data_IF_232297174511
#
_entry.id   IF_232297174511
#
_cell.length_a   1.000
_cell.length_b   1.000
_cell.length_c   1.000
_cell.angle_alpha   90.00
_cell.angle_beta   90.00
_cell.angle_gamma   90.00
#
_symmetry.space_group_name_H-M   'P 1'
#
loop_
_entity.id
_entity.type
_entity.pdbx_description
1 polymer ?
#
# COMPACT_ATOMS: atom_id res chain seq x y z
N UNK A 1 -21.36 -18.97 -20.87
CA UNK A 1 -22.36 -17.88 -21.04
C UNK A 1 -21.37 -16.71 -20.30
N UNK A 2 -21.84 -15.12 -20.78
CA UNK A 2 -21.13 -14.45 -20.63
C UNK A 2 -21.15 -13.77 -18.99
N UNK A 3 -20.38 -13.54 -17.88
CA UNK A 3 -20.91 -13.16 -16.67
C UNK A 3 -20.96 -11.61 -17.01
N UNK A 4 -22.06 -10.91 -16.06
CA UNK A 4 -22.75 -9.73 -15.40
C UNK A 4 -21.43 -9.22 -14.94
N UNK A 5 -21.06 -8.19 -15.24
CA UNK A 5 -20.08 -6.85 -14.49
C UNK A 5 -20.73 -5.81 -13.75
N UNK A 6 -20.60 -5.80 -12.81
CA UNK A 6 -21.13 -5.29 -11.85
C UNK A 6 -20.41 -3.84 -10.63
N UNK A 7 -20.69 -2.73 -10.52
CA UNK A 7 -19.36 -2.04 -9.69
C UNK A 7 -19.89 -3.25 -8.09
N UNK A 8 -18.67 -2.88 -7.58
CA UNK A 8 -18.68 -3.26 -5.92
C UNK A 8 -19.65 -2.48 -5.01
N UNK A 9 -20.71 -2.32 -4.24
CA UNK A 9 -21.15 -1.51 -3.24
C UNK A 9 -20.77 -2.37 -2.20
N UNK A 10 -21.49 -1.14 -1.05
CA UNK A 10 -21.49 -2.02 0.43
C UNK A 10 -22.20 -3.64 0.57
N UNK A 11 -23.52 -3.81 0.15
CA UNK A 11 -23.67 -5.21 0.29
C UNK A 11 -23.13 -6.27 -0.43
N UNK A 12 -22.56 -5.84 -1.73
CA UNK A 12 -21.73 -7.09 -2.34
C UNK A 12 -20.71 -7.28 -1.61
N UNK A 13 -20.22 -6.42 -0.55
CA UNK A 13 -18.70 -6.78 0.18
C UNK A 13 -18.50 -8.64 0.97
N UNK A 14 -19.78 -8.58 1.27
CA UNK A 14 -19.88 -10.32 2.40
C UNK A 14 -19.43 -11.35 1.42
N UNK A 15 -19.73 -11.08 -0.22
CA UNK A 15 -19.75 -12.03 -1.25
C UNK A 15 -18.71 -11.76 -2.20
N UNK A 16 -18.03 -10.47 -2.08
CA UNK A 16 -16.48 -10.27 -2.98
C UNK A 16 -15.61 -10.92 -1.84
N UNK A 17 -15.56 -10.61 -0.68
CA UNK A 17 -14.48 -11.22 0.40
C UNK A 17 -14.47 -12.43 0.73
N UNK A 18 -15.61 -13.13 1.06
CA UNK A 18 -15.90 -14.84 0.89
C UNK A 18 -14.98 -15.14 -0.93
N UNK A 19 -15.42 -14.58 -1.78
CA UNK A 19 -14.78 -15.28 -3.28
C UNK A 19 -12.68 -14.72 -3.29
N UNK A 20 -12.52 -13.63 -2.10
CA UNK A 20 -10.92 -13.32 -2.35
C UNK A 20 -10.44 -14.12 -1.27
N UNK A 21 -11.24 -14.26 -0.33
CA UNK A 21 -10.33 -15.15 0.65
C UNK A 21 -10.58 -16.81 0.13
N UNK A 22 -11.03 -17.51 -0.61
CA UNK A 22 -11.15 -18.50 -0.94
C UNK A 22 -10.66 -18.82 -2.45
N UNK A 23 -10.33 -17.90 -3.05
CA UNK A 23 -9.59 -18.00 -4.83
C UNK A 23 -8.20 -17.36 -4.59
N UNK A 24 -8.16 -16.41 -4.07
CA UNK A 24 -6.82 -14.96 -3.70
C UNK A 24 -5.89 -15.60 -2.98
N UNK A 25 -6.73 -15.38 -1.95
CA UNK A 25 -5.70 -15.46 -0.76
C UNK A 25 -6.41 -16.14 0.93
N UNK A 26 -6.21 -17.72 1.00
CA UNK A 26 -7.09 -18.00 2.40
C UNK A 26 -6.69 -17.62 3.63
N UNK A 27 -5.37 -17.02 3.82
CA UNK A 27 -4.63 -16.54 5.01
C UNK A 27 -5.28 -15.69 5.36
N UNK A 28 -5.85 -14.46 4.54
CA UNK A 28 -6.91 -13.06 4.89
C UNK A 28 -8.51 -13.52 5.25
N UNK A 29 -8.73 -13.39 6.43
CA UNK A 29 -9.77 -13.89 6.21
C UNK A 29 -11.06 -12.92 6.10
N UNK A 30 -12.28 -13.73 6.05
CA UNK A 30 -13.30 -12.91 4.74
C UNK A 30 -13.03 -11.25 5.57
N UNK A 31 -13.29 -11.82 7.07
CA UNK A 31 -14.05 -10.42 7.02
C UNK A 31 -13.00 -9.24 7.86
N UNK A 32 -11.59 -10.15 7.05
CA UNK A 32 -10.75 -8.93 6.96
C UNK A 32 -10.27 -8.21 5.78
N UNK A 33 -11.07 -8.82 4.00
CA UNK A 33 -11.34 -8.52 3.34
C UNK A 33 -12.17 -7.62 3.32
N UNK A 34 -13.10 -7.79 4.06
CA UNK A 34 -14.68 -6.41 3.72
C UNK A 34 -13.87 -5.67 4.83
N UNK A 35 -13.10 -5.86 5.69
CA UNK A 35 -12.43 -4.50 6.84
C UNK A 35 -11.65 -3.94 5.93
N UNK A 36 -11.05 -4.22 5.08
CA UNK A 36 -9.87 -3.85 4.15
C UNK A 36 -10.71 -2.67 2.72
N UNK A 37 -11.71 -3.08 2.34
CA UNK A 37 -12.75 -2.38 1.73
C UNK A 37 -13.38 -1.39 2.31
N UNK A 38 -13.59 -1.37 3.27
CA UNK A 38 -14.12 -0.23 4.01
C UNK A 38 -12.69 0.73 4.50
N UNK A 39 -12.67 1.39 3.53
CA UNK A 39 -10.78 2.26 4.14
C UNK A 39 -11.23 3.21 5.31
N UNK A 40 -10.29 3.37 5.90
CA UNK A 40 -10.43 4.29 6.86
C UNK A 40 -10.62 5.73 6.72
N UNK A 41 -10.36 6.11 5.41
CA UNK A 41 -10.19 7.66 5.39
C UNK A 41 -11.92 8.00 4.57
N UNK A 42 -11.84 9.30 4.60
CA UNK A 42 -13.30 10.08 4.21
C UNK A 42 -12.58 10.67 2.94
N UNK A 43 -13.32 10.07 1.94
CA UNK A 43 -13.60 10.28 0.41
C UNK A 43 -14.60 9.86 -0.25
N UNK A 44 -15.01 10.37 -1.18
CA UNK A 44 -15.93 10.22 -2.34
C UNK A 44 -15.21 8.71 -3.04
N UNK A 45 -16.21 7.67 -2.07
CA UNK A 45 -16.12 6.06 -3.01
C UNK A 45 -17.18 5.61 -4.04
N UNK A 46 -16.87 5.89 -5.14
CA UNK A 46 -18.08 5.09 -6.30
C UNK A 46 -18.01 4.11 -6.18
N UNK A 47 -17.85 3.15 -5.67
CA UNK A 47 -17.36 1.93 -5.68
C UNK A 47 -16.41 1.16 -4.76
N UNK A 48 -16.25 -0.18 -4.50
CA UNK A 48 -15.30 -0.94 -3.99
C UNK A 48 -14.23 -1.99 -4.94
N UNK A 49 -14.24 -1.18 -6.25
CA UNK A 49 -14.00 -1.50 -7.39
C UNK A 49 -15.24 -2.46 -8.23
N UNK A 50 -14.80 -3.69 -9.04
CA UNK A 50 -16.05 -4.46 -9.92
C UNK A 50 -15.61 -6.14 -10.16
N UNK A 51 -16.93 -6.59 -10.00
CA UNK A 51 -16.70 -8.09 -10.05
C UNK A 51 -17.74 -8.41 -11.10
N UNK A 52 -17.24 -9.73 -11.38
CA UNK A 52 -17.81 -10.70 -12.32
C UNK A 52 -18.79 -11.41 -11.79
N UNK A 53 -20.38 -11.34 -12.22
CA UNK A 53 -21.25 -12.81 -11.35
C UNK A 53 -21.90 -13.41 -12.40
N UNK A 54 -22.16 -14.77 -12.20
CA UNK A 54 -22.46 -15.98 -12.72
C UNK A 54 -23.82 -15.95 -12.15
N UNK A 55 -25.05 -15.64 -12.50
CA UNK A 55 -26.52 -15.81 -11.62
C UNK A 55 -25.53 -15.16 -10.20
N UNK A 56 -26.20 -15.52 -8.51
CA UNK A 56 -25.13 -15.26 -7.74
C UNK A 56 -24.14 -15.87 -7.19
N UNK A 57 -23.47 -16.35 -8.06
CA UNK A 57 -22.19 -16.66 -7.72
C UNK A 57 -21.07 -15.61 -8.55
N UNK A 58 -19.80 -15.07 -7.54
CA UNK A 58 -19.08 -14.39 -8.19
C UNK A 58 -17.93 -14.45 -8.41
N UNK A 59 -17.60 -14.83 -9.83
CA UNK A 59 -16.31 -15.41 -10.45
C UNK A 59 -15.19 -14.92 -11.28
N UNK A 60 -15.55 -13.27 -10.94
CA UNK A 60 -14.24 -12.71 -10.85
C UNK A 60 -14.46 -11.49 -9.99
N UNK A 61 -13.27 -10.53 -9.50
CA UNK A 61 -13.42 -9.00 -8.77
C UNK A 61 -12.10 -8.46 -8.85
N UNK A 62 -11.81 -7.57 -9.13
CA UNK A 62 -10.58 -6.34 -9.38
C UNK A 62 -11.33 -5.61 -8.07
N UNK A 63 -10.36 -5.13 -7.08
CA UNK A 63 -10.76 -4.63 -6.18
C UNK A 63 -9.95 -2.79 -5.78
N UNK A 64 -10.78 -1.74 -5.91
CA UNK A 64 -10.33 -0.66 -6.37
C UNK A 64 -10.41 0.18 -4.92
N UNK A 65 -9.62 1.11 -4.58
CA UNK A 65 -9.26 2.42 -3.32
C UNK A 65 -9.20 3.76 -3.65
N UNK A 66 -9.53 4.30 -3.63
CA UNK A 66 -9.84 5.61 -3.85
C UNK A 66 -9.32 6.92 -2.89
N UNK A 67 -8.83 7.75 -3.38
CA UNK A 67 -8.58 8.61 -2.42
C UNK A 67 -7.98 10.50 -3.18
N UNK A 68 -8.02 11.46 -2.37
CA UNK A 68 -7.81 12.14 -3.05
C UNK A 68 -6.11 12.70 -2.76
N UNK A 69 -5.27 13.48 -3.45
CA UNK A 69 -4.15 13.95 -3.22
C UNK A 69 -3.70 15.69 -3.87
N UNK A 70 -3.27 16.05 -2.93
CA UNK A 70 -2.97 17.45 -3.21
C UNK A 70 -1.28 17.62 -4.09
N UNK A 71 -1.69 17.94 -5.12
CA UNK A 71 -0.36 18.08 -5.89
C UNK A 71 -0.46 19.71 -6.39
N UNK A 72 0.56 20.25 -6.11
CA UNK A 72 0.97 21.39 -6.93
C UNK A 72 -0.16 23.03 -6.77
N UNK A 73 -1.02 22.21 -5.74
CA UNK A 73 -2.63 22.99 -5.62
C UNK A 73 -3.50 22.83 -6.04
N UNK A 74 -3.48 21.57 -6.55
CA UNK A 74 -4.90 21.11 -7.11
C UNK A 74 -4.88 19.48 -6.64
N UNK A 75 -6.32 19.30 -6.32
CA UNK A 75 -6.88 18.09 -5.75
C UNK A 75 -7.10 17.12 -6.78
N UNK A 76 -6.37 16.42 -6.86
CA UNK A 76 -6.51 15.04 -7.74
C UNK A 76 -6.99 14.12 -7.05
N UNK A 77 -8.07 13.25 -7.83
CA UNK A 77 -8.80 12.04 -7.60
C UNK A 77 -7.91 10.65 -7.96
N UNK A 78 -7.52 9.94 -6.98
CA UNK A 78 -6.49 8.73 -7.45
C UNK A 78 -7.07 7.44 -7.13
N UNK A 79 -7.33 6.63 -7.84
CA UNK A 79 -7.71 5.12 -7.96
C UNK A 79 -6.39 3.79 -7.35
N UNK A 80 -6.25 3.16 -6.98
CA UNK A 80 -5.77 2.26 -6.09
C UNK A 80 -6.00 1.01 -6.68
N UNK A 81 -5.65 0.50 -7.82
CA UNK A 81 -5.76 -0.91 -8.02
C UNK A 81 -5.57 -1.86 -6.99
N UNK A 82 -6.21 -2.56 -6.39
CA UNK A 82 -5.67 -3.66 -5.39
C UNK A 82 -5.67 -5.15 -5.86
N UNK A 83 -6.52 -6.08 -5.51
CA UNK A 83 -6.73 -7.29 -5.45
C UNK A 83 -7.53 -7.48 -6.84
N UNK A 84 -6.66 -8.46 -7.88
CA UNK A 84 -7.21 -8.92 -9.08
C UNK A 84 -7.74 -10.88 -9.06
N UNK A 85 -8.77 -10.71 -8.75
CA UNK A 85 -8.63 -12.68 -9.07
C UNK A 85 -9.83 -13.05 -10.10
N UNK A 86 -9.88 -13.74 -10.94
CA UNK A 86 -11.18 -14.41 -11.84
C UNK A 86 -10.61 -16.26 -11.73
N UNK A 87 -11.70 -16.08 -11.55
CA UNK A 87 -11.62 -18.10 -11.69
C UNK A 87 -11.12 -18.54 -13.02
N UNK A 88 -10.45 -19.69 -13.27
CA UNK A 88 -9.93 -19.75 -14.17
C UNK A 88 -10.71 -20.27 -15.64
N UNK A 89 -11.68 -20.72 -15.37
CA UNK A 89 -13.03 -20.94 -16.26
C UNK A 89 -13.56 -19.46 -16.99
N UNK A 90 -13.65 -18.60 -16.62
CA UNK A 90 -14.04 -17.03 -16.60
C UNK A 90 -13.00 -15.84 -16.84
N UNK A 91 -11.30 -16.56 -17.04
CA UNK A 91 -10.20 -15.57 -17.55
C UNK A 91 -10.06 -14.69 -18.35
N UNK A 92 -10.78 -15.15 -19.55
CA UNK A 92 -10.83 -14.64 -20.58
C UNK A 92 -11.94 -13.49 -20.37
N UNK A 93 -12.78 -13.21 -19.47
CA UNK A 93 -13.43 -12.10 -18.90
C UNK A 93 -13.01 -11.42 -18.30
N UNK A 94 -11.50 -11.17 -17.24
CA UNK A 94 -10.84 -10.45 -16.71
C UNK A 94 -10.34 -8.89 -17.02
N UNK A 95 -9.78 -9.31 -18.37
CA UNK A 95 -9.68 -7.83 -18.88
C UNK A 95 -11.31 -6.63 -18.57
N UNK A 96 -12.43 -7.41 -18.86
CA UNK A 96 -13.55 -6.25 -18.75
C UNK A 96 -13.03 -5.69 -17.45
N UNK A 97 -13.06 -6.20 -16.47
CA UNK A 97 -12.87 -5.78 -14.78
C UNK A 97 -11.79 -4.34 -14.75
N UNK A 98 -10.60 -4.79 -15.85
CA UNK A 98 -9.51 -3.51 -15.46
C UNK A 98 -9.86 -2.30 -16.46
N UNK A 99 -10.35 -2.70 -17.60
CA UNK A 99 -10.66 -1.93 -18.63
C UNK A 99 -12.11 -0.64 -18.56
N UNK A 100 -12.71 -1.55 -17.28
CA UNK A 100 -13.68 -0.75 -16.72
C UNK A 100 -13.65 0.31 -15.87
N UNK A 101 -12.47 -0.22 -14.91
CA UNK A 101 -11.79 0.83 -13.97
C UNK A 101 -11.27 1.79 -14.43
N UNK A 102 -10.41 1.49 -15.30
CA UNK A 102 -9.79 2.51 -16.46
C UNK A 102 -10.26 3.21 -16.65
N UNK A 103 -11.72 2.80 -17.39
CA UNK A 103 -12.63 4.11 -18.28
C UNK A 103 -13.43 4.98 -16.94
N UNK A 104 -13.46 5.01 -15.54
CA UNK A 104 -13.42 5.79 -15.04
C UNK A 104 -12.52 7.24 -14.90
N UNK A 105 -14.09 8.47 -15.58
CA UNK A 105 -13.20 9.63 -15.69
C UNK A 105 -12.70 10.50 -14.90
N UNK A 106 -11.61 11.05 -14.71
CA UNK A 106 -11.13 11.69 -13.67
C UNK A 106 -9.91 11.60 -12.79
N UNK A 107 -10.04 9.68 -12.90
CA UNK A 107 -8.85 9.48 -11.75
C UNK A 107 -7.46 9.44 -12.76
N UNK A 108 -6.49 9.56 -11.68
CA UNK A 108 -4.77 8.71 -11.81
C UNK A 108 -5.46 7.66 -11.46
N UNK A 109 -4.14 6.16 -11.92
CA UNK A 109 -4.46 5.25 -11.76
C UNK A 109 -2.92 4.12 -10.82
N UNK A 110 -2.91 4.29 -9.95
CA UNK A 110 -2.05 3.22 -9.77
C UNK A 110 -2.04 1.88 -8.99
N UNK A 111 -0.77 1.18 -9.48
CA UNK A 111 -1.37 -0.62 -9.03
C UNK A 111 0.06 -1.04 -8.10
N UNK A 112 -0.04 -0.96 -6.99
CA UNK A 112 1.39 -1.50 -6.08
C UNK A 112 1.54 -3.08 -5.58
N UNK A 113 1.16 -3.34 -6.47
CA UNK A 113 0.86 -4.73 -6.17
C UNK A 113 0.74 -5.88 -7.65
N UNK A 114 1.28 -5.21 -8.35
CA UNK A 114 0.76 -5.97 -9.88
C UNK A 114 1.79 -7.76 -9.60
N UNK A 115 0.44 -8.69 -10.34
CA UNK A 115 1.69 -9.96 -10.14
C UNK A 115 2.02 -9.97 -11.69
N UNK A 116 3.00 -10.65 -11.55
CA UNK A 116 4.29 -10.59 -12.96
C UNK A 116 3.52 -10.27 -14.13
N UNK A 117 2.16 -11.18 -14.00
CA UNK A 117 1.35 -11.16 -15.73
C UNK A 117 0.74 -10.10 -15.33
N UNK A 118 0.73 -9.24 -14.69
CA UNK A 118 -0.31 -8.01 -15.14
C UNK A 118 0.28 -6.80 -15.35
N UNK A 119 2.04 -7.05 -15.13
CA UNK A 119 2.56 -6.15 -15.50
C UNK A 119 3.23 -5.55 -16.67
N UNK A 120 3.17 -6.85 -17.98
CA UNK A 120 3.00 -6.74 -19.17
C UNK A 120 1.88 -5.89 -19.80
N UNK A 121 0.68 -6.55 -19.16
CA UNK A 121 -1.03 -5.60 -19.68
C UNK A 121 -0.99 -4.43 -19.44
N UNK A 122 -0.59 -3.86 -17.88
CA UNK A 122 -1.02 -2.84 -17.61
C UNK A 122 0.24 -1.28 -18.53
N UNK A 123 1.57 -2.59 -18.85
CA UNK A 123 2.72 -1.50 -19.94
C UNK A 123 1.50 -0.84 -21.09
N UNK A 124 0.80 -2.25 -21.36
CA UNK A 124 0.18 -1.70 -23.11
C UNK A 124 -1.04 -0.86 -22.39
N UNK A 125 -1.35 -0.98 -21.78
CA UNK A 125 -2.26 0.10 -20.84
C UNK A 125 -2.00 2.05 -20.49
N UNK A 126 -0.77 1.94 -21.17
CA UNK A 126 0.08 3.04 -20.84
C UNK A 126 -0.12 3.52 -18.94
N UNK A 127 0.63 2.22 -18.35
CA UNK A 127 0.92 2.07 -16.98
C UNK A 127 3.09 2.39 -17.23
N UNK A 128 3.14 3.28 -16.37
CA UNK A 128 4.46 3.36 -16.60
C UNK A 128 5.14 2.83 -15.13
N UNK A 129 5.99 2.39 -14.85
CA UNK A 129 7.16 1.55 -13.80
C UNK A 129 7.60 2.44 -13.10
N UNK A 130 7.23 2.55 -11.91
CA UNK A 130 7.69 3.08 -10.67
C UNK A 130 9.45 2.66 -10.30
N UNK A 131 10.25 3.59 -9.98
CA UNK A 131 11.07 2.99 -9.58
C UNK A 131 11.43 2.19 -8.23
N UNK A 132 11.38 1.41 -8.08
CA UNK A 132 11.41 0.00 -7.10
C UNK A 132 12.56 -0.77 -6.19
N UNK A 133 13.42 0.56 -6.88
CA UNK A 133 15.14 0.00 -5.83
C UNK A 133 14.71 -0.06 -4.57
N UNK A 134 15.16 -1.56 -3.86
CA UNK A 134 14.98 -1.33 -2.67
C UNK A 134 16.36 -2.31 -1.99
N UNK A 135 16.77 -1.14 -0.69
CA UNK A 135 17.36 -1.80 0.34
C UNK A 135 16.53 -2.32 1.49
N UNK A 136 17.58 -3.51 1.99
CA UNK A 136 17.17 -4.32 3.15
C UNK A 136 18.61 -3.59 4.23
N UNK A 137 17.34 -3.50 5.29
CA UNK A 137 18.43 -2.97 6.66
C UNK A 137 18.28 -3.91 7.49
N UNK A 138 19.21 -4.47 7.94
CA UNK A 138 18.98 -5.48 9.14
C UNK A 138 18.57 -5.07 10.69
N UNK A 139 17.59 -5.65 10.98
CA UNK A 139 16.45 -5.11 12.36
C UNK A 139 18.02 -5.68 13.29
N UNK A 140 18.67 -5.08 14.03
CA UNK A 140 19.69 -5.59 14.72
C UNK A 140 19.71 -4.59 16.44
N UNK A 141 19.83 -5.32 17.04
CA UNK A 141 19.69 -4.77 18.54
C UNK A 141 20.65 -3.64 18.74
N UNK A 142 20.28 -2.14 19.06
CA UNK A 142 21.09 -1.17 18.96
C UNK A 142 21.22 -0.66 20.49
N UNK A 143 22.30 -0.35 21.11
CA UNK A 143 22.10 0.59 22.36
C UNK A 143 21.60 1.77 21.89
N UNK A 144 20.65 2.54 23.08
CA UNK A 144 20.05 3.61 23.15
C UNK A 144 21.05 4.78 22.56
N UNK A 145 20.76 5.15 21.58
CA UNK A 145 21.35 6.40 20.80
C UNK A 145 21.00 7.34 21.43
N UNK A 146 22.76 8.35 22.22
CA UNK A 146 21.67 9.76 22.21
C UNK A 146 21.40 10.32 21.43
N UNK A 147 20.20 11.48 21.57
CA UNK A 147 19.68 11.90 20.58
C UNK A 147 18.82 11.68 19.52
N UNK A 148 18.65 10.53 19.34
CA UNK A 148 17.66 9.62 18.19
C UNK A 148 16.42 8.91 19.25
N UNK A 149 15.65 9.08 18.55
CA UNK A 149 14.11 8.45 19.49
C UNK A 149 12.96 8.10 18.70
N UNK A 150 12.80 6.37 18.53
CA UNK A 150 11.71 6.05 17.46
C UNK A 150 10.61 5.76 18.48
N UNK A 151 9.56 5.67 18.02
CA UNK A 151 8.50 5.55 19.14
C UNK A 151 7.11 4.94 18.29
N UNK A 152 6.53 4.23 18.08
CA UNK A 152 4.50 3.49 18.14
C UNK A 152 4.00 4.22 19.13
N UNK A 153 4.28 4.82 19.92
CA UNK A 153 3.13 5.16 21.09
C UNK A 153 2.34 6.42 20.14
N UNK A 154 0.86 6.37 20.53
CA UNK A 154 -0.13 6.87 20.34
C UNK A 154 0.16 8.23 21.06
N UNK A 155 0.55 8.53 21.87
CA UNK A 155 0.59 9.56 22.72
C UNK A 155 1.62 11.08 22.39
N UNK A 156 3.11 9.87 21.77
CA UNK A 156 4.03 10.28 20.87
C UNK A 156 3.29 11.28 19.67
N UNK A 157 2.94 10.08 18.73
CA UNK A 157 2.49 10.52 17.52
C UNK A 157 1.56 11.55 17.73
N UNK A 158 0.26 11.51 18.68
CA UNK A 158 -0.57 12.34 18.65
C UNK A 158 0.28 13.84 19.02
N UNK A 159 1.46 13.76 19.76
CA UNK A 159 2.12 15.00 20.32
C UNK A 159 3.02 15.78 19.42
N UNK A 160 3.70 15.06 18.68
CA UNK A 160 4.82 15.18 17.60
C UNK A 160 4.30 15.93 16.14
N UNK A 161 2.96 14.76 15.92
CA UNK A 161 2.49 15.63 14.04
C UNK A 161 1.67 16.06 13.76
N UNK A 162 1.89 17.31 13.24
CA UNK A 162 1.15 18.45 13.08
C UNK A 162 1.12 18.55 11.24
N UNK A 163 -0.30 19.57 11.34
CA UNK A 163 -0.84 19.72 9.71
C UNK A 163 -0.68 18.68 9.10
N UNK A 164 -0.35 18.34 7.65
CA UNK A 164 -0.46 16.98 6.74
C UNK A 164 -0.21 15.81 7.53
N UNK A 165 0.92 16.14 8.53
CA UNK A 165 1.38 14.36 8.67
C UNK A 165 0.55 14.06 9.92
N UNK A 166 -0.34 14.78 10.30
CA UNK A 166 -1.53 14.90 11.78
C UNK A 166 -2.79 14.32 11.04
N UNK A 167 -3.16 14.82 9.65
CA UNK A 167 -4.19 14.70 8.83
C UNK A 167 -3.87 12.88 8.32
N UNK A 168 -2.65 12.79 7.68
CA UNK A 168 -2.60 11.59 6.94
C UNK A 168 -2.44 10.17 7.98
N UNK A 169 -2.07 10.68 9.44
CA UNK A 169 -2.40 9.87 10.97
C UNK A 169 -3.81 9.55 11.39
N UNK A 170 -4.28 10.79 10.75
CA UNK A 170 -6.16 10.19 11.56
C UNK A 170 -6.98 9.54 10.24
N UNK A 171 -6.47 9.63 9.28
CA UNK A 171 -6.42 8.90 7.77
C UNK A 171 -6.40 7.19 7.84
N UNK A 172 -5.34 7.18 8.19
CA UNK A 172 -4.78 5.65 8.71
C UNK A 172 -4.41 4.66 9.65
N UNK A 173 -4.33 5.44 10.93
CA UNK A 173 -4.41 5.20 11.99
C UNK A 173 -5.32 3.74 12.52
N UNK A 174 -6.93 3.78 11.95
CA UNK A 174 -7.44 2.78 11.65
C UNK A 174 -7.06 1.51 10.65
N UNK A 175 -5.85 2.08 10.12
CA UNK A 175 -5.67 1.39 8.61
C UNK A 175 -5.04 0.06 9.10
N UNK A 176 -5.16 -1.72 8.68
CA UNK A 176 -4.96 -2.68 9.75
C UNK A 176 -3.30 -3.11 9.58
N UNK A 177 -3.26 -2.63 8.51
CA UNK A 177 -1.89 -3.03 7.79
C UNK A 177 -0.95 -2.21 8.17
N UNK A 178 -1.17 -0.60 8.12
CA UNK A 178 -0.30 0.00 8.80
C UNK A 178 0.16 0.51 10.24
N UNK A 179 1.58 0.52 10.24
CA UNK A 179 2.61 1.09 11.40
C UNK A 179 2.76 2.30 11.91
N UNK A 180 2.45 3.23 12.80
CA UNK A 180 2.87 4.30 12.57
C UNK A 180 3.95 4.48 13.60
N UNK A 181 5.21 5.29 13.09
CA UNK A 181 6.20 5.50 13.70
C UNK A 181 6.70 7.32 13.53
N UNK A 182 6.86 7.68 14.55
CA UNK A 182 7.54 8.84 14.84
C UNK A 182 9.45 8.69 14.91
N UNK A 183 10.60 9.13 14.16
CA UNK A 183 11.85 9.00 14.06
C UNK A 183 12.12 10.08 14.39
N UNK A 184 12.60 10.46 15.68
CA UNK A 184 12.87 12.05 15.68
C UNK A 184 14.48 12.37 16.82
N UNK A 185 15.08 13.28 16.27
CA UNK A 185 16.41 14.44 16.60
C UNK A 185 15.62 15.32 17.86
N UNK A 186 16.55 16.31 18.34
CA UNK A 186 16.19 17.22 19.17
C UNK A 186 15.80 18.33 18.30
N UNK A 187 16.01 18.18 16.93
CA UNK A 187 15.20 19.59 16.30
C UNK A 187 14.49 19.11 14.92
N UNK A 188 14.45 17.65 14.72
CA UNK A 188 13.71 16.93 13.50
C UNK A 188 13.14 16.34 14.04
N UNK A 189 11.42 15.94 13.49
CA UNK A 189 11.33 14.54 13.12
C UNK A 189 10.70 13.90 11.60
N UNK A 190 10.84 12.67 11.24
CA UNK A 190 9.86 11.92 10.47
C UNK A 190 9.22 10.96 10.51
N UNK A 191 7.65 11.52 10.41
CA UNK A 191 6.50 10.63 10.55
C UNK A 191 6.41 9.60 9.17
N UNK A 192 6.97 8.13 9.98
CA UNK A 192 7.26 6.73 9.03
C UNK A 192 5.69 6.07 8.89
N UNK A 193 5.45 5.88 8.02
CA UNK A 193 4.18 4.41 8.11
C UNK A 193 4.91 3.11 7.52
N UNK A 194 4.69 2.13 8.20
CA UNK A 194 5.10 0.51 7.62
C UNK A 194 4.56 -0.21 7.85
N UNK A 195 4.54 -1.28 6.93
CA UNK A 195 3.86 -2.77 7.32
C UNK A 195 4.48 -3.81 7.61
N UNK A 196 3.91 -4.73 8.15
CA UNK A 196 4.77 -5.90 7.71
C UNK A 196 4.79 -6.65 6.73
N UNK A 197 5.57 -7.58 6.07
CA UNK A 197 5.77 -7.79 4.83
C UNK A 197 6.21 -9.46 4.76
N UNK A 198 5.81 -9.91 3.75
CA UNK A 198 6.39 -11.40 3.75
C UNK A 198 7.43 -11.69 2.01
N UNK A 199 7.93 -12.45 2.15
CA UNK A 199 9.28 -12.43 1.40
C UNK A 199 9.50 -13.75 1.45
N UNK A 200 9.11 -14.47 0.11
CA UNK A 200 9.35 -16.22 0.09
C UNK A 200 8.92 -17.11 1.22
N UNK A 201 7.53 -16.65 1.78
CA UNK A 201 7.51 -17.10 2.83
C UNK A 201 7.33 -16.91 3.62
N UNK A 202 8.74 -16.23 4.31
CA UNK A 202 8.96 -15.65 5.61
C UNK A 202 8.39 -14.36 5.87
N UNK A 203 7.34 -14.55 7.26
CA UNK A 203 7.14 -13.06 7.66
C UNK A 203 7.75 -12.40 8.46
N UNK A 204 9.09 -12.30 7.89
CA UNK A 204 10.15 -11.72 8.97
C UNK A 204 10.44 -10.47 8.38
N UNK A 205 9.98 -9.49 7.42
CA UNK A 205 10.09 -8.25 7.11
C UNK A 205 8.84 -7.14 7.13
N UNK A 206 9.39 -6.03 7.79
CA UNK A 206 8.71 -5.02 7.40
C UNK A 206 9.11 -4.25 6.45
N UNK A 207 8.59 -3.42 5.35
CA UNK A 207 7.84 -2.33 4.09
C UNK A 207 7.90 -0.85 4.92
N UNK A 208 8.61 0.21 4.21
CA UNK A 208 8.30 1.48 4.75
C UNK A 208 7.63 1.88 3.13
N UNK A 209 6.39 2.42 3.63
CA UNK A 209 5.40 2.84 2.38
C UNK A 209 5.64 3.96 2.59
N UNK A 210 5.75 5.16 3.74
CA UNK A 210 5.71 6.45 3.60
C UNK A 210 6.89 7.25 4.77
N UNK A 211 7.61 7.83 4.31
CA UNK A 211 8.35 8.67 4.94
C UNK A 211 8.46 10.39 5.21
N UNK A 212 8.16 11.33 5.94
CA UNK A 212 7.66 13.22 5.57
C UNK A 212 9.14 13.30 5.73
N UNK A 213 10.47 12.94 6.35
CA UNK A 213 11.37 13.16 5.99
C UNK A 213 12.41 12.23 5.56
N UNK A 214 12.28 12.33 4.37
CA UNK A 214 13.68 10.97 3.68
C UNK A 214 14.82 10.92 4.30
N UNK A 215 15.45 12.18 4.14
CA UNK A 215 17.03 12.24 4.61
C UNK A 215 17.07 11.57 5.83
N UNK A 216 16.08 12.07 7.27
CA UNK A 216 16.43 11.37 8.40
C UNK A 216 16.02 10.04 8.22
N UNK A 217 14.96 9.53 8.05
CA UNK A 217 14.52 8.06 7.49
C UNK A 217 16.19 7.63 7.17
N UNK A 218 16.61 8.25 6.23
CA UNK A 218 17.80 7.59 5.39
C UNK A 218 18.88 7.53 6.34
N UNK A 219 19.51 8.37 6.69
CA UNK A 219 20.57 8.63 8.36
C UNK A 219 20.11 7.62 9.00
N UNK A 220 19.18 7.42 9.63
CA UNK A 220 18.68 6.51 11.00
C UNK A 220 18.21 5.52 10.25
N UNK A 221 17.80 4.87 9.62
CA UNK A 221 17.54 3.61 9.40
C UNK A 221 17.64 2.41 9.78
N UNK A 222 18.98 1.99 10.76
CA UNK A 222 19.29 1.32 11.62
C UNK A 222 18.31 1.33 12.51
N UNK A 223 18.25 2.43 13.08
CA UNK A 223 17.21 3.06 14.60
C UNK A 223 16.02 2.50 14.21
N UNK A 224 15.39 2.84 13.06
CA UNK A 224 14.13 2.40 12.47
C UNK A 224 13.79 0.86 12.69
N UNK A 225 14.77 -0.08 11.95
CA UNK A 225 15.04 -1.26 12.03
C UNK A 225 15.21 -2.01 13.29
N UNK A 226 15.76 -1.76 14.10
CA UNK A 226 15.57 -1.89 15.52
C UNK A 226 14.67 -1.84 16.17
N UNK A 227 13.84 -0.48 15.78
CA UNK A 227 12.14 -0.83 16.42
C UNK A 227 11.41 -1.50 15.58
N UNK A 228 11.44 -1.70 14.66
CA UNK A 228 10.99 -2.47 14.26
C UNK A 228 10.79 -4.04 14.00
N UNK A 229 11.82 -4.30 14.16
CA UNK A 229 12.57 -5.69 15.23
C UNK A 229 11.77 -6.01 16.66
N UNK A 230 12.02 -5.20 17.49
CA UNK A 230 11.46 -4.76 19.44
C UNK A 230 10.35 -4.88 18.90
N UNK A 231 9.36 -3.96 18.52
CA UNK A 231 7.88 -3.88 18.52
C UNK A 231 7.10 -4.79 17.82
N UNK A 232 7.58 -5.66 16.58
CA UNK A 232 6.86 -5.97 15.31
C UNK A 232 7.68 -7.00 15.10
N UNK A 233 8.66 -7.73 15.44
CA UNK A 233 9.28 -9.01 15.05
C UNK A 233 10.14 -8.82 13.60
N UNK A 234 10.62 -7.35 13.33
CA UNK A 234 10.51 -7.67 11.82
C UNK A 234 12.01 -8.03 11.76
N UNK A 235 12.68 -8.65 11.52
CA UNK A 235 14.18 -9.42 11.19
C UNK A 235 14.78 -8.31 10.69
N UNK A 236 14.04 -7.40 9.39
CA UNK A 236 14.80 -6.54 8.43
C UNK A 236 13.51 -5.94 7.79
N UNK A 237 13.82 -4.66 7.32
CA UNK A 237 13.42 -3.80 7.15
C UNK A 237 13.68 -3.22 5.50
N UNK A 238 12.69 -3.20 4.69
CA UNK A 238 12.95 -2.96 3.55
C UNK A 238 12.58 -1.46 3.15
N UNK A 239 13.28 -0.72 2.27
CA UNK A 239 12.98 0.61 2.62
C UNK A 239 13.29 0.96 0.87
N UNK A 240 12.57 1.40 0.07
CA UNK A 240 12.92 1.80 -1.19
C UNK A 240 13.51 3.13 -1.48
N UNK A 241 14.21 3.05 -2.50
CA UNK A 241 15.40 4.31 -2.46
C UNK A 241 14.90 5.79 -2.50
N UNK A 242 13.53 5.60 -3.43
CA UNK A 242 12.28 6.74 -3.72
C UNK A 242 12.09 7.16 -2.28
N UNK A 243 11.56 6.48 -1.47
CA UNK A 243 10.93 6.73 -0.41
C UNK A 243 12.25 7.41 0.51
N UNK A 244 13.49 6.51 0.80
CA UNK A 244 14.09 7.79 1.70
C UNK A 244 15.28 8.77 0.73
N UNK A 245 14.87 8.71 -0.67
CA UNK A 245 15.70 9.82 -0.95
C UNK A 245 17.03 9.10 -1.31
N UNK A 246 17.27 8.35 -1.32
CA UNK A 246 18.90 7.38 -1.74
C UNK A 246 18.56 5.75 -0.90
N UNK A 247 19.81 5.26 -1.20
CA UNK A 247 19.91 4.02 -0.33
C UNK A 247 20.34 4.51 1.48
N UNK A 248 19.80 3.90 2.25
CA UNK A 248 19.78 3.89 3.65
C UNK A 248 20.71 3.61 4.14
N UNK A 249 21.24 3.98 5.32
CA UNK A 249 22.79 3.99 5.73
C UNK A 249 22.57 2.17 6.63
N UNK A 250 23.73 1.47 6.35
CA UNK A 250 23.89 0.20 6.61
C UNK A 250 22.85 -0.54 6.65
N UNK A 251 22.61 -0.61 5.10
CA UNK A 251 21.47 -1.28 4.07
C UNK A 251 22.24 -1.99 2.69
N UNK A 252 21.54 -2.93 2.47
CA UNK A 252 22.03 -3.97 1.59
C UNK A 252 21.20 -3.70 0.34
N UNK A 253 21.29 -3.22 -0.80
CA UNK A 253 20.56 -3.18 -2.14
C UNK A 253 20.14 -4.53 -1.90
N UNK A 254 19.44 -4.83 -2.69
CA UNK A 254 18.25 -6.01 -3.41
C UNK A 254 18.37 -6.33 -4.98
N UNK A 255 19.26 -7.49 -5.01
CA UNK A 255 18.79 -7.57 -6.62
C UNK A 255 17.90 -7.98 -7.58
N UNK A 256 16.46 -8.22 -6.76
CA UNK A 256 15.01 -7.88 -7.27
C UNK A 256 14.23 -6.97 -6.43
N UNK A 257 13.33 -6.31 -6.66
CA UNK A 257 12.11 -5.82 -6.52
C UNK A 257 10.96 -5.88 -6.84
N UNK A 258 9.61 -5.44 -6.20
CA UNK A 258 8.54 -6.21 -6.69
C UNK A 258 8.02 -4.57 -7.33
N UNK A 259 7.94 -4.85 -8.67
CA UNK A 259 7.01 -3.68 -9.70
C UNK A 259 6.03 -3.19 -8.74
N UNK A 260 5.73 -1.53 -9.25
CA UNK A 260 4.92 -0.62 -8.75
C UNK A 260 4.57 0.20 -10.31
N UNK A 261 3.10 0.39 -10.40
CA UNK A 261 2.99 1.35 -11.47
C UNK A 261 2.42 2.36 -11.56
N UNK A 262 2.13 3.30 -12.46
CA UNK A 262 1.47 4.58 -12.18
C UNK A 262 0.86 4.27 -13.66
N UNK A 263 -0.36 5.24 -13.93
CA UNK A 263 -1.00 5.80 -15.09
C UNK A 263 -1.24 7.04 -14.63
N UNK A 264 -0.42 8.16 -15.06
CA UNK A 264 -0.75 9.47 -14.56
C UNK A 264 -0.35 10.64 -15.37
N UNK A 265 -0.28 11.88 -15.95
CA UNK A 265 0.09 12.56 -16.37
C UNK A 265 0.69 13.40 -15.34
N UNK A 266 -0.28 14.04 -14.61
CA UNK A 266 -0.35 14.54 -13.36
C UNK A 266 0.80 14.44 -12.16
N UNK A 267 0.96 13.17 -11.75
CA UNK A 267 1.14 12.63 -10.34
C UNK A 267 3.39 12.19 -10.87
N UNK A 268 3.78 13.22 -10.05
CA UNK A 268 5.24 12.78 -10.22
C UNK A 268 5.72 11.19 -9.85
N UNK A 269 6.60 10.53 -10.43
CA UNK A 269 6.82 9.21 -10.21
C UNK A 269 7.04 9.19 -9.02
N UNK A 270 8.52 10.49 -8.93
CA UNK A 270 9.83 10.21 -7.65
C UNK A 270 8.72 10.62 -6.22
N UNK A 271 7.82 11.48 -6.61
CA UNK A 271 6.80 11.68 -5.48
C UNK A 271 6.09 10.78 -4.94
N UNK A 272 5.47 9.79 -5.55
CA UNK A 272 3.73 9.19 -5.39
C UNK A 272 4.78 8.02 -4.02
N UNK A 273 3.93 7.99 -3.33
CA UNK A 273 3.67 7.36 -1.85
C UNK A 273 3.01 6.38 -1.66
N UNK A 274 2.85 5.43 -0.75
CA UNK A 274 2.21 4.18 -1.01
C UNK A 274 1.09 4.20 0.25
N UNK A 275 0.50 5.41 0.66
CA UNK A 275 -1.07 5.58 1.33
C UNK A 275 -1.68 5.26 0.43
N UNK A 276 -2.92 5.22 1.20
CA UNK A 276 -4.37 5.68 0.79
C UNK A 276 -4.34 4.00 -0.48
N UNK A 277 -4.22 2.69 -0.15
CA UNK A 277 -3.60 1.55 -1.31
C UNK A 277 -3.86 0.18 -0.26
N UNK A 278 -4.27 -0.91 -0.98
CA UNK A 278 -3.88 -2.06 -0.30
C UNK A 278 -3.11 -2.35 0.70
N UNK A 279 -2.24 -1.74 0.17
CA UNK A 279 -0.34 -2.22 1.50
C UNK A 279 -0.81 -1.42 2.67
N UNK A 280 -1.87 -0.50 2.90
CA UNK A 280 -1.84 0.00 4.22
C UNK A 280 -3.07 -0.58 4.72
N UNK A 281 -4.35 -1.47 4.03
CA UNK A 281 -5.27 -2.10 4.18
C UNK A 281 -4.82 -3.47 4.81
N UNK A 282 -4.21 -4.16 4.17
CA UNK A 282 -3.97 -5.83 3.93
C UNK A 282 -2.72 -6.10 4.59
N UNK A 283 -2.79 -7.06 5.43
CA UNK A 283 -1.44 -7.81 5.77
C UNK A 283 -1.41 -9.48 5.03
N UNK A 284 -0.75 -9.43 3.71
CA UNK A 284 -0.82 -10.40 3.56
C UNK A 284 0.49 -10.58 2.49
#
# INVERSE_FOLDING_TARGET
MKAALSPITAEDLPAVSRFMHRQLNPKVEELQWAQALRVPWDVPQPNHGFFLAQGERVVGAYLAYYSERQVAGETLQVCNLGAWCVLDSHRHQGLRLLTTLLKQPGYEFTDFSPSGNVVPLNRKLKFTDLDTTTSLVPGVPLPRGRGVRVSSRPDVLDSVLQGEERELYADHRAAAAARHIVLSTGSEHCYVVARKDTRKGVRAFASVLYASNPELLRRHAPRLATHLLTQHGAAATLIEHRVAGGAPTGSHRLSRSRPKMLRSEALDPARVDYLYSELTCLEW
#
